data_IF_234375677856
#
_entry.id   IF_234375677856
#
_cell.length_a   1.000
_cell.length_b   1.000
_cell.length_c   1.000
_cell.angle_alpha   90.00
_cell.angle_beta   90.00
_cell.angle_gamma   90.00
#
_symmetry.space_group_name_H-M   'P 1'
#
loop_
_entity.id
_entity.type
_entity.pdbx_description
1 polymer ?
#
# COMPACT_ATOMS: atom_id res chain seq x y z
N UNK A 1 -4.93 -29.52 -22.10
CA UNK A 1 -5.08 -28.41 -22.98
C UNK A 1 -3.35 -28.53 -24.12
N UNK A 2 -2.94 -28.17 -25.09
CA UNK A 2 -1.94 -27.59 -25.90
C UNK A 2 -1.15 -26.64 -25.14
N UNK A 3 0.24 -27.31 -25.70
CA UNK A 3 1.45 -26.76 -25.46
C UNK A 3 2.11 -25.07 -25.86
N UNK A 4 1.30 -25.05 -27.18
CA UNK A 4 0.68 -23.62 -27.80
C UNK A 4 -0.15 -22.72 -26.54
N UNK A 5 -0.90 -23.25 -26.57
CA UNK A 5 -2.61 -22.53 -25.70
C UNK A 5 -1.13 -22.44 -24.05
N UNK A 6 -0.78 -23.48 -23.40
CA UNK A 6 -0.33 -22.97 -22.24
C UNK A 6 0.46 -22.11 -22.29
N UNK A 7 1.48 -21.95 -23.83
CA UNK A 7 2.34 -20.96 -23.78
C UNK A 7 1.97 -19.51 -24.20
N UNK A 8 0.86 -19.53 -24.69
CA UNK A 8 0.14 -18.10 -25.18
C UNK A 8 -0.46 -17.92 -23.78
N UNK A 9 -1.30 -18.39 -23.18
CA UNK A 9 -1.69 -18.00 -21.86
C UNK A 9 -0.46 -17.19 -20.74
N UNK A 10 0.60 -18.01 -20.56
CA UNK A 10 1.65 -17.77 -19.65
C UNK A 10 2.17 -16.23 -20.70
N UNK A 11 2.02 -15.63 -21.56
CA UNK A 11 2.61 -14.68 -22.30
C UNK A 11 1.74 -13.71 -21.91
N UNK A 12 0.11 -14.27 -21.83
CA UNK A 12 -0.55 -12.88 -21.34
C UNK A 12 -0.64 -12.60 -19.98
N UNK A 13 -0.64 -13.64 -19.40
CA UNK A 13 0.20 -13.06 -17.64
C UNK A 13 1.30 -12.27 -17.54
N UNK A 14 2.37 -13.14 -18.46
CA UNK A 14 3.51 -12.35 -18.31
C UNK A 14 3.79 -10.52 -18.91
N UNK A 15 3.04 -10.76 -19.75
CA UNK A 15 2.55 -9.07 -20.12
C UNK A 15 2.62 -7.84 -19.15
N UNK A 16 1.69 -8.00 -18.06
CA UNK A 16 0.87 -7.68 -17.11
C UNK A 16 2.76 -7.11 -16.16
N UNK A 17 3.36 -7.46 -16.44
CA UNK A 17 4.64 -6.78 -15.97
C UNK A 17 5.45 -5.88 -16.86
N UNK A 18 4.94 -6.15 -18.11
CA UNK A 18 5.50 -4.93 -19.10
C UNK A 18 4.83 -3.32 -18.97
N UNK A 19 3.64 -3.83 -18.68
CA UNK A 19 3.04 -2.15 -18.58
C UNK A 19 3.40 -1.71 -17.27
N UNK A 20 4.79 -0.57 -17.58
CA UNK A 20 5.00 0.26 -16.97
C UNK A 20 4.72 1.94 -17.10
N UNK A 21 3.30 1.79 -17.57
CA UNK A 21 2.72 3.20 -17.98
C UNK A 21 1.66 3.29 -16.75
N UNK A 22 2.28 3.09 -15.74
CA UNK A 22 1.57 3.35 -14.51
C UNK A 22 2.31 3.17 -12.84
N UNK A 23 2.18 3.95 -12.23
CA UNK A 23 2.87 4.31 -10.87
C UNK A 23 2.00 3.43 -9.85
N UNK A 24 1.13 3.15 -10.64
CA UNK A 24 0.09 2.23 -9.55
C UNK A 24 -0.23 0.92 -9.86
N UNK A 25 0.56 0.15 -8.63
CA UNK A 25 -0.06 -1.66 -9.98
C UNK A 25 -1.56 -1.77 -9.60
N UNK A 26 -1.70 -2.55 -10.31
CA UNK A 26 -3.36 -2.57 -10.98
C UNK A 26 -3.61 -4.32 -10.29
N UNK A 27 -3.61 -4.90 -9.12
CA UNK A 27 -4.12 -6.24 -9.37
C UNK A 27 -5.14 -6.23 -9.38
N UNK A 28 -5.91 -5.37 -9.55
CA UNK A 28 -7.58 -6.03 -10.54
C UNK A 28 -7.01 -6.38 -11.58
N UNK A 29 -6.25 -5.56 -12.30
CA UNK A 29 -6.00 -6.33 -13.80
C UNK A 29 -5.46 -7.37 -14.04
N UNK A 30 -4.45 -7.59 -12.90
CA UNK A 30 -3.67 -9.46 -12.61
C UNK A 30 -5.09 -10.56 -12.41
N UNK A 31 -5.77 -10.02 -11.63
CA UNK A 31 -6.67 -10.77 -11.45
C UNK A 31 -7.98 -11.07 -12.72
N UNK A 32 -8.07 -9.74 -13.57
CA UNK A 32 -9.41 -9.99 -14.33
C UNK A 32 -8.47 -10.89 -16.01
N UNK A 33 -7.29 -10.64 -15.82
CA UNK A 33 -6.65 -11.31 -16.77
C UNK A 33 -6.50 -13.26 -16.57
N UNK A 34 -6.38 -13.31 -15.13
CA UNK A 34 -6.00 -14.70 -14.66
C UNK A 34 -7.48 -15.60 -14.67
N UNK A 35 -8.57 -14.38 -14.25
CA UNK A 35 -10.24 -15.47 -14.19
C UNK A 35 -10.06 -15.82 -15.59
N UNK A 36 -9.87 -14.98 -16.47
CA UNK A 36 -10.38 -15.27 -17.86
C UNK A 36 -9.43 -16.58 -18.42
N UNK A 37 -8.32 -16.79 -17.86
CA UNK A 37 -7.59 -17.92 -18.36
C UNK A 37 -7.73 -18.95 -17.46
N UNK A 38 -8.22 -18.83 -16.43
CA UNK A 38 -8.52 -20.27 -15.19
C UNK A 38 -10.27 -20.53 -15.55
N UNK A 39 -11.20 -19.41 -16.11
CA UNK A 39 -12.24 -19.68 -15.72
C UNK A 39 -13.20 -19.45 -14.29
N UNK A 40 -12.28 -18.86 -13.31
CA UNK A 40 -12.29 -19.02 -11.62
C UNK A 40 -12.67 -17.89 -11.36
N UNK A 41 -13.20 -17.51 -10.05
CA UNK A 41 -12.85 -16.41 -9.26
C UNK A 41 -11.69 -16.13 -8.32
N UNK A 42 -11.08 -15.08 -8.83
CA UNK A 42 -9.68 -14.64 -8.38
C UNK A 42 -9.56 -13.71 -7.35
N UNK A 43 -8.65 -13.96 -6.00
CA UNK A 43 -8.46 -12.98 -4.71
C UNK A 43 -7.25 -12.62 -4.60
N UNK A 44 -6.61 -11.88 -4.71
CA UNK A 44 -5.34 -11.35 -4.31
C UNK A 44 -5.17 -10.89 -2.60
N UNK A 45 -4.79 -11.56 -2.24
CA UNK A 45 -4.85 -11.26 -0.25
C UNK A 45 -3.43 -11.02 0.10
N UNK A 46 -3.09 -9.81 0.95
CA UNK A 46 -2.10 -9.89 1.36
C UNK A 46 -1.74 -10.38 2.36
N UNK A 47 -0.54 -10.64 3.33
CA UNK A 47 -0.14 -11.32 4.94
C UNK A 47 -1.44 -10.68 5.90
N UNK A 48 -2.09 -9.77 5.97
CA UNK A 48 -2.45 -9.24 6.98
C UNK A 48 -3.88 -9.11 6.63
N UNK A 49 -3.99 -10.23 5.76
CA UNK A 49 -5.66 -10.55 5.41
C UNK A 49 -6.28 -9.34 4.30
N UNK A 50 -5.51 -8.44 3.91
CA UNK A 50 -6.18 -7.02 3.41
C UNK A 50 -6.30 -7.61 1.85
N UNK A 51 -7.89 -7.71 1.26
CA UNK A 51 -7.47 -8.21 -0.15
C UNK A 51 -7.26 -6.89 -1.38
N UNK A 52 -6.46 -6.90 -1.78
CA UNK A 52 -5.37 -6.37 -2.51
C UNK A 52 -6.32 -6.10 -4.63
N UNK A 53 -6.70 -7.07 -4.55
CA UNK A 53 -7.59 -7.20 -6.33
C UNK A 53 -8.47 -8.81 -5.92
N UNK A 54 -9.56 -8.55 -7.18
CA UNK A 54 -10.71 -9.35 -7.35
C UNK A 54 -10.90 -9.48 -8.25
N UNK A 55 -10.97 -10.75 -9.08
CA UNK A 55 -11.52 -11.25 -10.38
C UNK A 55 -12.83 -12.35 -10.15
N UNK A 56 -13.79 -11.72 -10.84
CA UNK A 56 -14.97 -12.60 -10.77
C UNK A 56 -15.19 -12.98 -11.73
N UNK A 57 -15.58 -14.70 -12.18
CA UNK A 57 -15.96 -15.27 -13.22
C UNK A 57 -17.46 -15.35 -13.27
N UNK A 58 -17.85 -15.15 -14.61
CA UNK A 58 -18.86 -15.47 -14.73
C UNK A 58 -19.94 -16.89 -14.63
N UNK A 59 -20.45 -16.90 -13.89
CA UNK A 59 -20.69 -19.03 -13.32
C UNK A 59 -20.31 -19.56 -12.02
N UNK A 60 -19.37 -18.25 -11.47
CA UNK A 60 -19.01 -18.69 -10.68
C UNK A 60 -19.63 -17.88 -8.87
N UNK A 61 -20.09 -18.93 -8.09
CA UNK A 61 -20.86 -18.39 -6.97
C UNK A 61 -19.98 -17.46 -5.97
N UNK A 62 -20.19 -16.56 -5.61
CA UNK A 62 -19.50 -15.63 -4.67
C UNK A 62 -19.87 -16.26 -3.03
N UNK A 63 -18.59 -16.47 -2.61
CA UNK A 63 -18.64 -16.86 -1.17
C UNK A 63 -18.51 -15.64 0.18
N UNK A 64 -19.62 -14.86 0.30
CA UNK A 64 -19.67 -14.07 1.05
C UNK A 64 -19.54 -13.98 2.59
N UNK A 65 -19.27 -15.09 3.26
CA UNK A 65 -19.54 -15.37 4.82
C UNK A 65 -18.15 -14.68 5.10
N UNK A 66 -16.71 -15.10 4.32
CA UNK A 66 -15.59 -15.11 5.37
C UNK A 66 -14.35 -14.25 4.04
N UNK A 67 -15.23 -14.40 2.95
CA UNK A 67 -14.26 -13.12 1.96
C UNK A 67 -14.98 -12.11 1.66
N UNK A 68 -14.06 -11.16 2.09
CA UNK A 68 -14.65 -9.83 1.45
C UNK A 68 -14.20 -9.19 -0.40
N UNK A 69 -15.76 -9.29 -0.72
CA UNK A 69 -15.90 -9.11 -2.47
C UNK A 69 -15.07 -7.80 -2.45
N UNK A 70 -14.98 -6.97 -1.92
CA UNK A 70 -14.57 -5.34 -2.37
C UNK A 70 -12.76 -5.25 -1.96
N UNK A 71 -11.79 -5.01 -2.55
CA UNK A 71 -10.69 -4.14 -2.93
C UNK A 71 -10.50 -3.67 -1.80
N UNK A 72 -9.63 -3.52 -0.71
CA UNK A 72 -9.78 -2.76 0.65
C UNK A 72 -10.15 -3.39 1.98
N UNK A 73 -11.31 -4.19 1.38
CA UNK A 73 -11.88 -4.94 2.58
C UNK A 73 -10.95 -5.91 3.32
N UNK A 74 -10.81 -6.25 3.93
CA UNK A 74 -10.40 -7.78 4.59
C UNK A 74 -11.39 -9.28 4.73
N UNK A 75 -11.05 -10.37 4.41
CA UNK A 75 -10.94 -11.40 4.84
C UNK A 75 -11.40 -11.88 6.44
N UNK A 76 -12.33 -12.71 6.96
CA UNK A 76 -12.01 -13.14 8.13
C UNK A 76 -10.70 -13.55 8.69
N UNK A 77 -10.28 -12.93 9.49
CA UNK A 77 -8.64 -13.55 10.60
C UNK A 77 -8.62 -14.94 10.61
N UNK A 78 -9.67 -16.10 10.85
CA UNK A 78 -9.18 -17.11 10.98
C UNK A 78 -8.97 -17.71 10.11
N UNK A 79 -9.78 -17.38 8.66
CA UNK A 79 -9.66 -17.91 7.45
C UNK A 79 -7.94 -17.38 6.77
N UNK A 80 -7.85 -16.37 7.50
CA UNK A 80 -6.46 -15.80 6.98
C UNK A 80 -5.46 -16.38 7.67
N UNK A 81 -5.40 -17.04 8.50
CA UNK A 81 -4.68 -17.66 9.36
C UNK A 81 -4.76 -18.92 8.83
N UNK A 82 -5.16 -19.84 8.44
CA UNK A 82 -5.56 -20.92 7.37
C UNK A 82 -4.99 -21.09 6.40
N UNK A 83 -4.87 -19.97 5.53
CA UNK A 83 -4.71 -19.53 4.17
C UNK A 83 -3.07 -19.37 4.64
N UNK A 84 -2.45 -18.38 5.41
CA UNK A 84 -1.16 -18.09 5.83
C UNK A 84 -0.18 -19.83 5.94
N UNK A 85 -1.08 -20.35 6.96
CA UNK A 85 -0.63 -21.95 7.91
C UNK A 85 0.21 -22.91 6.02
N UNK A 86 -0.70 -22.86 4.93
CA UNK A 86 -0.39 -23.45 3.57
C UNK A 86 1.23 -22.63 3.49
N UNK A 87 1.67 -23.54 3.14
CA UNK A 87 3.47 -23.47 2.73
C UNK A 87 3.75 -24.02 1.31
N UNK A 88 3.26 -24.06 0.75
CA UNK A 88 3.11 -24.83 -0.77
C UNK A 88 1.75 -24.76 -1.53
N UNK A 89 1.62 -24.60 -2.81
CA UNK A 89 0.38 -24.56 -3.90
C UNK A 89 -0.20 -25.94 -3.35
N UNK A 90 -1.94 -25.56 -2.84
CA UNK A 90 -2.22 -26.59 -2.47
C UNK A 90 -3.62 -26.37 -3.61
N UNK A 91 -3.41 -27.45 -4.25
CA UNK A 91 -4.48 -27.51 -5.64
C UNK A 91 -5.74 -28.41 -4.86
N UNK A 92 -6.83 -28.48 -5.68
CA UNK A 92 -8.17 -28.86 -5.61
C UNK A 92 -8.66 -28.83 -4.19
N UNK A 93 -8.49 -28.19 -3.09
CA UNK A 93 -8.47 -28.06 -1.79
C UNK A 93 -10.10 -27.80 -1.97
N UNK A 94 -11.08 -28.50 -0.79
CA UNK A 94 -12.57 -28.54 -0.40
C UNK A 94 -12.27 -27.14 0.34
N UNK A 95 -13.19 -26.44 0.25
CA UNK A 95 -13.43 -25.14 1.10
C UNK A 95 -14.05 -25.65 2.60
N UNK A 96 -14.65 -26.70 2.69
CA UNK A 96 -15.02 -27.21 4.15
C UNK A 96 -13.98 -27.10 5.17
N UNK A 97 -12.78 -27.63 4.40
CA UNK A 97 -11.41 -28.08 5.31
C UNK A 97 -11.01 -26.20 5.42
N UNK A 98 -11.40 -25.01 5.26
CA UNK A 98 -11.14 -23.81 5.39
C UNK A 98 -12.07 -23.50 6.50
N UNK A 99 -13.37 -24.20 6.82
CA UNK A 99 -14.24 -23.41 7.78
C UNK A 99 -15.24 -22.86 6.81
N UNK A 100 -15.97 -23.30 6.07
CA UNK A 100 -16.65 -22.51 4.63
C UNK A 100 -17.78 -23.91 5.58
N UNK A 101 -18.14 -23.94 6.60
CA UNK A 101 -19.50 -25.14 6.82
C UNK A 101 -20.66 -24.99 6.60
N UNK A 102 -21.58 -23.46 6.68
CA UNK A 102 -22.37 -22.74 6.05
C UNK A 102 -22.82 -22.76 4.66
N UNK A 103 -22.17 -22.91 3.56
CA UNK A 103 -22.70 -22.60 2.22
C UNK A 103 -22.31 -24.31 1.47
N UNK A 104 -22.79 -24.39 0.42
CA UNK A 104 -22.88 -25.69 -0.44
C UNK A 104 -21.37 -26.02 -1.11
N UNK A 105 -20.65 -26.00 -0.28
CA UNK A 105 -19.28 -25.36 -0.84
C UNK A 105 -18.85 -27.11 -1.10
N UNK A 106 -19.62 -27.60 -1.23
CA UNK A 106 -19.12 -29.18 -1.58
C UNK A 106 -18.60 -29.45 -2.97
N UNK A 107 -18.67 -28.53 -4.06
CA UNK A 107 -18.88 -28.56 -5.36
C UNK A 107 -17.87 -27.39 -5.75
N UNK A 108 -17.16 -27.02 -4.74
CA UNK A 108 -16.36 -25.49 -4.94
C UNK A 108 -15.11 -26.33 -4.47
N UNK A 109 -14.23 -26.06 -6.02
CA UNK A 109 -12.79 -26.33 -5.61
C UNK A 109 -11.83 -25.63 -5.80
N UNK A 110 -10.72 -25.26 -4.93
CA UNK A 110 -10.11 -24.30 -4.51
C UNK A 110 -8.03 -24.39 -4.88
N UNK A 111 -7.72 -23.67 -5.65
CA UNK A 111 -5.94 -23.61 -5.18
C UNK A 111 -5.87 -22.20 -4.32
N UNK A 112 -4.84 -22.55 -3.32
CA UNK A 112 -4.31 -22.08 -2.33
C UNK A 112 -2.84 -22.04 -3.01
N UNK A 113 -2.16 -20.67 -3.27
CA UNK A 113 -0.92 -20.47 -3.76
C UNK A 113 -0.69 -19.22 -2.74
N UNK A 114 0.80 -19.67 -2.25
CA UNK A 114 1.25 -18.63 -1.42
C UNK A 114 2.00 -17.98 -2.35
N UNK A 115 2.16 -16.75 -2.28
CA UNK A 115 2.55 -15.46 -2.37
C UNK A 115 3.98 -15.21 -2.17
N UNK A 116 5.24 -15.52 -2.35
CA UNK A 116 6.75 -15.65 -1.64
C UNK A 116 7.74 -15.30 -2.55
N UNK A 117 8.10 -14.36 -1.87
CA UNK A 117 9.03 -13.82 -2.94
C UNK A 117 10.40 -13.35 -2.00
N UNK A 118 11.65 -14.00 -2.75
CA UNK A 118 13.08 -14.26 -1.77
C UNK A 118 13.01 -14.75 -0.42
N UNK A 119 12.30 -15.58 -0.07
CA UNK A 119 11.80 -16.11 0.99
C UNK A 119 10.76 -15.26 2.25
N UNK A 120 10.32 -14.75 1.43
CA UNK A 120 9.47 -13.48 2.31
C UNK A 120 7.98 -14.03 1.53
N UNK A 121 6.98 -14.02 2.33
CA UNK A 121 5.61 -14.38 2.38
C UNK A 121 4.55 -12.73 2.73
N UNK A 122 4.38 -12.69 1.26
CA UNK A 122 3.64 -11.74 1.18
C UNK A 122 2.08 -11.02 0.72
N UNK A 123 1.71 -12.55 0.69
CA UNK A 123 -0.18 -13.22 0.99
C UNK A 123 0.11 -13.97 0.18
N UNK A 124 -1.64 -14.69 -0.35
CA UNK A 124 -1.87 -15.35 -0.36
C UNK A 124 -2.90 -15.48 -2.26
N UNK A 125 -2.81 -15.69 -3.01
CA UNK A 125 -3.46 -16.14 -4.00
C UNK A 125 -4.59 -17.11 -3.80
N UNK A 126 -5.96 -16.77 -3.93
CA UNK A 126 -6.92 -17.50 -3.57
C UNK A 126 -7.26 -17.36 -4.77
N UNK A 127 -8.00 -18.59 -5.40
CA UNK A 127 -8.39 -19.38 -6.54
C UNK A 127 -9.27 -20.35 -6.24
N UNK A 128 -10.58 -19.72 -7.19
CA UNK A 128 -11.98 -21.30 -6.43
C UNK A 128 -12.90 -21.07 -8.31
N UNK A 129 -13.97 -22.17 -8.39
CA UNK A 129 -14.28 -22.45 -9.31
C UNK A 129 -15.01 -23.33 -8.84
N UNK A 130 -16.62 -24.27 -9.05
CA UNK A 130 -17.55 -24.77 -9.46
C UNK A 130 -17.67 -26.04 -10.28
N UNK A 131 -17.59 -27.27 -9.73
CA UNK A 131 -18.00 -28.55 -10.61
C UNK A 131 -16.91 -28.78 -11.35
N UNK A 132 -15.63 -28.18 -10.91
CA UNK A 132 -14.32 -29.03 -11.87
C UNK A 132 -13.23 -28.67 -10.80
N UNK A 133 -12.20 -30.18 -11.26
CA UNK A 133 -11.08 -29.85 -10.83
C UNK A 133 -10.57 -29.09 -11.65
N UNK A 134 -8.87 -28.52 -11.10
CA UNK A 134 -7.92 -27.88 -11.64
C UNK A 134 -6.89 -28.98 -12.14
N UNK A 135 -6.03 -29.11 -13.55
CA UNK A 135 -5.78 -29.61 -13.96
C UNK A 135 -4.15 -29.09 -14.09
N UNK A 136 -3.24 -29.75 -14.17
CA UNK A 136 -1.22 -29.48 -14.38
C UNK A 136 -1.40 -28.36 -14.86
N UNK A 137 -1.77 -28.17 -16.13
CA UNK A 137 -1.40 -26.65 -16.83
C UNK A 137 -2.41 -25.20 -16.04
N UNK A 138 -3.48 -25.94 -15.21
CA UNK A 138 -4.02 -24.60 -14.49
C UNK A 138 -3.33 -24.45 -13.63
N UNK A 139 -2.34 -25.32 -12.60
CA UNK A 139 -1.69 -25.25 -11.86
C UNK A 139 -0.05 -24.51 -12.29
N UNK A 140 0.09 -24.42 -12.87
CA UNK A 140 1.49 -24.08 -13.61
C UNK A 140 0.99 -22.90 -13.81
N UNK A 141 -0.21 -22.53 -14.49
CA UNK A 141 -0.55 -20.73 -14.86
C UNK A 141 -0.56 -20.13 -13.13
N UNK A 142 -1.15 -20.89 -12.44
CA UNK A 142 -1.42 -19.95 -11.29
C UNK A 142 -0.13 -19.90 -10.42
N UNK A 143 1.10 -20.93 -10.52
CA UNK A 143 1.83 -20.63 -9.67
C UNK A 143 3.10 -19.35 -10.77
N UNK A 144 2.91 -19.16 -11.54
CA UNK A 144 3.33 -18.36 -12.61
C UNK A 144 2.56 -17.04 -12.21
N UNK A 145 1.48 -16.94 -12.13
CA UNK A 145 0.85 -16.09 -11.78
C UNK A 145 1.17 -15.81 -10.17
N UNK A 146 1.27 -16.72 -9.30
CA UNK A 146 1.69 -15.91 -7.96
C UNK A 146 3.00 -15.38 -8.09
N UNK A 147 4.01 -15.44 -8.81
CA UNK A 147 5.10 -15.19 -8.87
C UNK A 147 5.40 -13.61 -9.44
N UNK A 148 4.14 -13.54 -10.78
CA UNK A 148 4.18 -12.39 -11.06
C UNK A 148 2.87 -10.94 -10.03
N UNK A 149 2.22 -11.44 -9.69
CA UNK A 149 1.61 -10.95 -8.14
C UNK A 149 2.54 -10.20 -7.60
N UNK A 150 3.52 -11.75 -6.80
CA UNK A 150 4.22 -11.10 -5.86
C UNK A 150 5.64 -10.33 -6.36
N UNK A 151 5.85 -10.05 -7.05
CA UNK A 151 7.00 -8.93 -7.88
C UNK A 151 6.05 -7.55 -7.66
N UNK A 152 5.01 -7.72 -8.24
CA UNK A 152 3.73 -6.53 -8.44
C UNK A 152 4.20 -6.17 -6.72
N UNK A 153 3.49 -7.24 -5.47
CA UNK A 153 3.31 -6.46 -4.15
C UNK A 153 4.80 -6.38 -4.42
N UNK A 154 5.96 -7.10 -3.95
CA UNK A 154 7.30 -6.23 -4.02
C UNK A 154 7.58 -4.70 -4.52
N UNK A 155 7.16 -4.91 -5.41
CA UNK A 155 7.12 -3.32 -6.05
C UNK A 155 6.39 -1.87 -5.48
N UNK A 156 5.32 -2.97 -5.24
CA UNK A 156 4.82 -1.55 -4.28
C UNK A 156 4.86 -1.29 -2.80
N UNK A 157 6.12 -2.04 -2.34
CA UNK A 157 6.08 -1.96 -1.32
C UNK A 157 7.45 -1.08 -1.35
N UNK A 158 8.06 -1.48 -1.94
CA UNK A 158 9.52 -0.72 -2.48
C UNK A 158 9.20 0.83 -2.92
N UNK A 159 8.25 1.14 -3.68
CA UNK A 159 8.00 2.29 -4.10
C UNK A 159 7.19 3.43 -2.57
N UNK A 160 6.35 2.62 -2.09
CA UNK A 160 5.66 3.21 -0.70
C UNK A 160 7.29 3.40 0.45
N UNK A 161 7.97 2.83 0.17
CA UNK A 161 9.21 2.45 1.45
C UNK A 161 9.96 3.82 0.58
N UNK A 162 10.75 3.90 -0.86
CA UNK A 162 11.13 4.68 -1.55
C UNK A 162 10.18 6.28 -1.15
N UNK A 163 9.41 6.65 -1.54
CA UNK A 163 8.83 7.56 -1.13
C UNK A 163 8.70 8.21 -0.03
N UNK A 164 8.91 7.46 1.25
CA UNK A 164 8.81 7.32 2.66
C UNK A 164 10.25 8.42 3.02
N UNK A 165 10.94 7.55 2.33
CA UNK A 165 12.56 7.85 2.49
C UNK A 165 12.81 8.75 1.70
N UNK A 166 12.53 9.60 0.70
CA UNK A 166 12.64 10.77 0.15
C UNK A 166 11.73 11.80 1.21
N UNK A 167 10.11 11.78 1.39
CA UNK A 167 9.84 12.84 2.55
C UNK A 167 10.96 13.20 3.09
N UNK A 168 11.39 12.33 3.86
CA UNK A 168 12.43 12.13 5.48
C UNK A 168 13.20 12.84 4.78
N UNK A 169 14.02 12.87 3.39
CA UNK A 169 15.30 13.32 2.88
C UNK A 169 15.09 14.92 2.80
N UNK A 170 13.86 14.67 2.15
CA UNK A 170 13.48 16.18 2.22
C UNK A 170 13.53 17.41 3.30
N UNK A 171 12.45 17.16 4.37
CA UNK A 171 12.62 17.21 5.99
C UNK A 171 13.99 17.66 6.24
N UNK A 172 14.96 16.16 6.41
CA UNK A 172 16.65 16.95 6.85
C UNK A 172 17.15 17.45 6.49
N UNK A 173 16.90 17.77 5.20
CA UNK A 173 17.57 18.49 4.27
C UNK A 173 17.08 20.33 4.69
N UNK A 174 15.89 20.18 4.74
CA UNK A 174 15.29 21.85 5.14
C UNK A 174 16.16 22.08 6.32
N UNK A 175 16.35 21.12 7.63
CA UNK A 175 16.31 21.45 8.75
C UNK A 175 17.78 21.87 8.85
N UNK A 176 18.69 21.24 7.91
CA UNK A 176 20.12 21.30 8.00
C UNK A 176 20.27 22.48 7.58
N UNK A 177 19.61 23.33 6.49
CA UNK A 177 19.73 25.17 6.37
C UNK A 177 19.52 25.63 7.64
N UNK A 178 19.12 25.67 8.50
CA UNK A 178 18.75 26.60 9.27
C UNK A 178 19.54 26.87 10.12
N UNK A 179 19.66 28.56 10.84
CA UNK A 179 20.33 28.65 11.71
C UNK A 179 20.09 27.94 13.42
N UNK A 180 20.94 28.27 14.28
CA UNK A 180 20.30 27.90 15.62
C UNK A 180 18.71 28.62 16.20
N UNK A 181 18.92 29.91 15.49
CA UNK A 181 17.53 30.66 15.67
C UNK A 181 16.44 29.97 14.61
N UNK A 182 16.61 30.21 14.03
CA UNK A 182 15.36 29.85 12.72
C UNK A 182 15.19 28.23 13.17
N UNK A 183 15.95 27.30 14.09
CA UNK A 183 15.36 25.76 14.60
C UNK A 183 14.65 25.90 15.31
N UNK A 184 14.75 27.39 16.19
CA UNK A 184 13.92 27.67 17.25
C UNK A 184 12.65 28.12 16.74
N UNK A 185 13.01 29.04 16.29
CA UNK A 185 11.80 29.61 15.15
C UNK A 185 10.69 28.04 14.47
N UNK A 186 10.81 27.45 13.85
CA UNK A 186 10.79 26.39 13.03
C UNK A 186 9.91 25.65 14.21
N UNK A 187 10.77 25.15 15.34
CA UNK A 187 9.82 24.27 16.69
C UNK A 187 8.88 25.47 17.01
N UNK A 188 8.65 26.09 17.52
CA UNK A 188 7.68 27.10 17.69
C UNK A 188 6.39 27.17 17.49
N UNK A 189 7.00 27.36 15.90
CA UNK A 189 5.54 27.53 14.91
C UNK A 189 5.23 26.34 14.57
N UNK A 190 5.82 24.91 14.56
CA UNK A 190 5.18 24.01 14.52
C UNK A 190 4.32 23.25 16.11
N UNK A 191 4.76 23.86 16.79
CA UNK A 191 4.26 23.21 18.65
C UNK A 191 2.82 24.27 18.12
N UNK A 192 2.90 25.81 17.95
CA UNK A 192 1.65 26.41 17.50
C UNK A 192 0.96 26.21 16.67
N UNK A 193 1.03 25.53 15.43
CA UNK A 193 0.48 25.00 14.49
C UNK A 193 -0.22 23.46 14.85
N UNK A 194 -1.49 23.65 15.06
CA UNK A 194 -2.25 22.74 15.61
C UNK A 194 -2.88 21.81 14.48
N UNK A 195 -2.19 20.97 13.55
CA UNK A 195 -2.75 19.94 12.59
C UNK A 195 -1.61 20.91 11.36
N UNK A 196 -2.25 20.01 10.34
CA UNK A 196 -1.68 20.15 8.65
C UNK A 196 -1.50 21.61 8.33
N UNK A 197 -2.89 22.34 8.91
CA UNK A 197 -2.83 24.30 8.33
C UNK A 197 -3.16 24.85 9.90
N UNK A 198 -3.06 26.32 9.60
CA UNK A 198 -3.15 27.00 10.12
C UNK A 198 -2.94 28.31 10.15
N UNK A 199 -3.28 29.41 11.06
CA UNK A 199 -3.25 30.64 10.61
C UNK A 199 -2.35 31.04 11.89
N UNK A 200 -0.92 31.84 11.45
CA UNK A 200 0.35 32.18 12.80
C UNK A 200 0.21 33.51 12.66
N UNK A 201 0.65 34.33 13.74
CA UNK A 201 0.81 35.70 13.48
C UNK A 201 2.71 35.98 14.19
N UNK A 202 3.31 35.74 12.71
CA UNK A 202 4.81 35.91 13.03
C UNK A 202 5.76 36.73 14.51
N UNK A 203 5.05 38.13 14.49
CA UNK A 203 5.27 38.60 15.81
C UNK A 203 4.82 38.27 17.02
N UNK A 204 4.02 37.54 17.26
CA UNK A 204 3.46 37.00 18.58
C UNK A 204 4.06 36.18 18.52
N UNK A 205 4.95 35.14 17.88
CA UNK A 205 6.00 33.87 18.12
C UNK A 205 7.42 34.80 18.23
N UNK A 206 7.79 35.66 17.68
CA UNK A 206 8.75 36.57 17.79
C UNK A 206 9.19 37.09 19.10
N UNK A 207 7.92 37.53 19.53
CA UNK A 207 7.63 38.33 20.93
C UNK A 207 8.59 37.58 21.93
N UNK A 208 7.32 35.47 22.04
CA UNK A 208 6.97 35.00 22.84
C UNK A 208 9.03 34.28 23.64
N UNK A 209 9.34 34.02 21.75
CA UNK A 209 10.67 33.59 21.78
C UNK A 209 11.62 34.23 22.11
N UNK A 210 11.67 35.22 22.23
CA UNK A 210 13.22 36.28 21.83
C UNK A 210 13.41 36.50 20.95
N UNK A 211 13.11 36.38 19.59
CA UNK A 211 13.58 36.47 18.34
C UNK A 211 13.14 37.57 17.55
N UNK A 212 13.74 37.58 15.70
CA UNK A 212 13.07 38.60 15.31
C UNK A 212 12.51 38.22 14.72
N UNK A 213 10.95 38.74 13.97
CA UNK A 213 10.32 38.71 12.92
C UNK A 213 11.04 38.09 12.14
N UNK A 214 12.10 38.60 11.22
CA UNK A 214 12.97 38.09 10.00
C UNK A 214 13.27 36.64 9.86
N UNK A 215 13.95 36.46 11.27
CA UNK A 215 14.45 34.62 11.54
C UNK A 215 12.91 33.74 11.21
N UNK A 216 12.19 34.37 11.31
CA UNK A 216 10.62 33.30 11.34
C UNK A 216 10.19 33.38 10.04
N UNK A 217 10.80 34.36 9.52
CA UNK A 217 9.92 34.61 7.82
C UNK A 217 11.32 33.99 7.33
N UNK A 218 12.20 34.01 7.65
CA UNK A 218 13.45 33.57 6.89
C UNK A 218 13.58 31.68 7.10
N UNK A 219 13.13 31.38 8.38
CA UNK A 219 12.85 30.05 8.54
C UNK A 219 12.00 29.70 7.62
N UNK A 220 10.42 30.10 7.50
CA UNK A 220 9.18 29.65 6.93
C UNK A 220 9.84 29.57 5.45
N UNK A 221 10.73 30.71 4.54
CA UNK A 221 11.09 30.63 3.28
C UNK A 221 11.90 29.22 2.96
N UNK A 222 12.71 29.03 3.85
CA UNK A 222 13.60 28.03 3.65
C UNK A 222 12.56 26.94 3.80
N UNK A 223 11.33 26.11 4.32
CA UNK A 223 10.78 25.23 4.12
C UNK A 223 9.67 25.11 3.20
N UNK A 224 9.26 26.48 3.22
CA UNK A 224 8.76 26.44 1.60
C UNK A 224 9.44 26.33 -0.01
N UNK A 225 10.61 26.93 0.47
CA UNK A 225 12.06 26.69 -0.87
C UNK A 225 12.23 25.07 -1.27
N UNK A 226 11.93 24.53 0.08
CA UNK A 226 12.29 23.07 0.14
C UNK A 226 10.93 22.19 -0.14
N UNK A 227 9.70 22.89 -0.43
CA UNK A 227 8.49 22.02 -0.04
C UNK A 227 7.78 21.59 0.43
N UNK A 228 8.47 21.88 1.83
CA UNK A 228 7.88 21.27 3.07
C UNK A 228 6.72 21.49 3.63
N UNK A 229 6.21 23.12 3.09
CA UNK A 229 5.41 23.66 3.56
C UNK A 229 4.87 24.90 2.68
N UNK A 230 3.76 25.22 2.29
CA UNK A 230 3.30 26.41 1.95
C UNK A 230 3.00 27.14 2.85
N UNK A 231 3.59 29.04 2.17
CA UNK A 231 3.15 29.91 3.06
C UNK A 231 2.15 31.47 2.48
N UNK A 232 1.30 31.98 3.17
CA UNK A 232 0.46 32.71 2.36
C UNK A 232 0.12 34.11 3.51
N UNK A 233 0.73 35.07 2.81
CA UNK A 233 0.45 36.34 4.12
C UNK A 233 -1.16 36.49 3.63
N UNK A 234 -1.69 36.58 5.06
CA UNK A 234 -3.26 37.15 4.88
C UNK A 234 -3.09 38.43 5.62
N UNK A 235 -2.44 39.43 5.60
CA UNK A 235 -2.40 40.53 6.42
C UNK A 235 -2.34 40.70 7.54
N UNK A 236 -3.22 41.65 8.20
CA UNK A 236 -3.18 41.81 9.50
C UNK A 236 -3.51 40.45 10.22
N UNK A 237 -3.89 39.98 9.60
CA UNK A 237 -4.48 38.11 10.08
C UNK A 237 -3.43 37.45 10.82
N UNK A 238 -2.10 37.43 9.77
CA UNK A 238 -1.16 36.65 9.89
C UNK A 238 -0.30 36.10 8.97
N UNK A 239 0.55 34.66 8.80
CA UNK A 239 0.64 33.65 7.89
C UNK A 239 -0.05 32.70 7.90
N UNK A 240 -1.09 32.06 6.82
CA UNK A 240 -1.66 30.74 6.65
C UNK A 240 -0.23 29.93 6.20
N UNK A 241 -0.11 29.39 6.98
CA UNK A 241 0.75 27.71 6.79
C UNK A 241 0.19 26.33 6.63
N UNK A 242 0.60 25.91 5.20
CA UNK A 242 -0.37 24.35 4.90
C UNK A 242 1.44 23.39 4.99
N UNK A 243 0.96 22.36 5.64
CA UNK A 243 2.13 21.33 5.80
C UNK A 243 1.81 20.93 4.47
N UNK A 244 2.82 20.54 3.57
CA UNK A 244 3.16 19.84 2.61
C UNK A 244 3.53 18.30 2.74
N UNK A 245 4.53 18.27 3.75
CA UNK A 245 5.24 17.18 4.20
C UNK A 245 4.97 16.65 5.69
N UNK A 246 4.27 15.98 5.95
CA UNK A 246 3.55 14.91 7.17
C UNK A 246 4.95 15.06 8.16
N UNK A 247 5.69 14.55 7.09
CA UNK A 247 7.19 14.03 8.14
C UNK A 247 8.28 14.78 9.26
N UNK A 248 7.86 15.85 8.37
CA UNK A 248 8.12 16.97 9.25
C UNK A 248 7.51 17.42 10.81
N UNK A 249 6.51 16.73 10.99
CA UNK A 249 6.38 16.76 12.53
C UNK A 249 7.15 15.70 13.57
N UNK A 250 7.55 14.42 13.36
CA UNK A 250 8.48 13.63 13.65
C UNK A 250 9.35 14.05 13.48
N UNK A 251 9.89 14.74 12.87
CA UNK A 251 11.66 15.28 12.29
C UNK A 251 11.58 16.25 13.61
N UNK A 252 10.59 16.81 13.92
CA UNK A 252 10.83 18.55 14.66
C UNK A 252 10.73 17.49 16.41
N UNK A 253 9.98 16.37 15.92
CA UNK A 253 9.87 16.18 17.69
C UNK A 253 10.85 14.97 18.25
N UNK A 254 11.85 14.58 17.39
CA UNK A 254 13.40 14.12 17.25
C UNK A 254 14.08 15.38 17.30
N UNK A 255 14.09 16.42 17.46
CA UNK A 255 14.70 17.32 17.64
C UNK A 255 14.92 17.94 18.79
N UNK A 256 13.46 18.13 19.16
CA UNK A 256 13.26 18.61 20.59
C UNK A 256 13.95 17.51 21.66
N UNK A 257 13.82 16.24 21.49
CA UNK A 257 14.93 15.00 21.90
C UNK A 257 16.08 15.11 22.19
N UNK A 258 17.15 15.57 20.90
CA UNK A 258 17.75 15.42 21.22
C UNK A 258 18.68 16.54 21.93
N UNK A 259 17.59 17.89 22.09
CA UNK A 259 18.31 19.21 22.72
C UNK A 259 17.57 19.42 24.32
N UNK A 260 17.07 18.19 24.55
CA UNK A 260 16.50 18.13 26.16
C UNK A 260 17.56 17.38 26.45
#
# INVERSE_FOLDING_TARGET
MSSVQLLDKTRKIGKLLHNNNSSKVVFNDICKVMREILCSNILVISKKGKVLGVGKYEGVDQIDELISDNVGGFIDNMLNERLLSVLSTKENVNLATLGFEKTDVSQIQAIINPIEIAGERLGTLFIYKCNQQYDIDDIILCEYGSTVVGLEMLRAVNEESAEESRKVAVVKSAISTLSFSEMEAITHIFDELNGMEGILVASKIADRVGITRSVIVNALRKFESAGVIESRSSGMKGTYIKVLNDVVFDEIEELKNQNN
#
